data_IF_232724650727
#
_entry.id   IF_232724650727
#
_cell.length_a   1.000
_cell.length_b   1.000
_cell.length_c   1.000
_cell.angle_alpha   90.00
_cell.angle_beta   90.00
_cell.angle_gamma   90.00
#
_symmetry.space_group_name_H-M   'P 1'
#
loop_
_entity.id
_entity.type
_entity.pdbx_description
1 polymer ?
#
# COMPACT_ATOMS: atom_id res chain seq x y z
N UNK A 1 31.35 -38.25 -5.05
CA UNK A 1 32.70 -38.32 -4.53
C UNK A 1 33.92 -38.86 -5.37
N UNK A 2 33.92 -38.04 -6.80
CA UNK A 2 35.22 -38.18 -7.85
C UNK A 2 35.82 -37.04 -8.00
N UNK A 3 36.47 -36.54 -7.38
CA UNK A 3 36.84 -35.20 -7.71
C UNK A 3 38.46 -35.29 -6.95
N UNK A 4 39.07 -36.43 -6.67
CA UNK A 4 40.67 -36.39 -6.29
C UNK A 4 41.16 -36.80 -7.41
N UNK A 5 41.06 -37.47 -8.93
CA UNK A 5 41.55 -38.09 -9.64
C UNK A 5 42.06 -37.19 -10.76
N UNK A 6 42.14 -36.21 -10.61
CA UNK A 6 42.78 -35.19 -12.02
C UNK A 6 44.16 -34.80 -11.32
N UNK A 7 44.97 -34.76 -10.40
CA UNK A 7 46.42 -33.95 -10.05
C UNK A 7 47.45 -35.02 -10.19
N UNK A 8 47.81 -34.82 -11.38
CA UNK A 8 49.02 -35.55 -11.67
C UNK A 8 49.17 -36.55 -13.04
N UNK A 9 48.18 -36.09 -13.62
CA UNK A 9 47.67 -36.50 -15.04
C UNK A 9 49.20 -36.45 -15.85
N UNK A 10 50.27 -36.89 -15.80
CA UNK A 10 51.58 -37.41 -16.62
C UNK A 10 51.20 -37.18 -18.82
N UNK A 11 51.85 -35.96 -19.46
CA UNK A 11 51.42 -36.24 -20.54
C UNK A 11 53.45 -35.97 -21.14
N UNK A 12 53.67 -37.42 -21.38
CA UNK A 12 55.34 -37.73 -21.99
C UNK A 12 56.21 -37.15 -21.05
N UNK A 13 57.18 -36.44 -21.41
CA UNK A 13 58.18 -36.20 -19.91
C UNK A 13 58.08 -35.08 -19.20
N UNK A 14 56.54 -34.62 -19.23
CA UNK A 14 56.10 -32.98 -18.34
C UNK A 14 55.06 -33.59 -17.22
N UNK A 15 54.64 -33.43 -16.16
CA UNK A 15 53.80 -33.56 -14.99
C UNK A 15 53.26 -32.22 -14.95
N UNK A 16 52.02 -32.59 -15.12
CA UNK A 16 51.15 -31.59 -14.69
C UNK A 16 50.55 -30.69 -13.65
N UNK A 17 50.88 -29.42 -12.87
CA UNK A 17 50.50 -29.57 -11.30
C UNK A 17 49.61 -28.66 -11.36
N UNK A 18 48.39 -28.22 -11.26
CA UNK A 18 47.24 -27.50 -11.23
C UNK A 18 47.27 -26.28 -9.78
N UNK A 19 47.54 -25.34 -10.13
CA UNK A 19 47.30 -24.39 -8.67
C UNK A 19 46.23 -23.45 -8.70
N UNK A 20 45.88 -22.67 -8.21
CA UNK A 20 44.94 -21.81 -8.39
C UNK A 20 45.48 -20.47 -8.93
N UNK A 21 44.61 -20.68 -9.73
CA UNK A 21 45.54 -18.68 -10.43
C UNK A 21 44.95 -17.08 -8.93
N UNK A 22 46.03 -16.70 -8.77
CA UNK A 22 45.94 -15.30 -8.49
C UNK A 22 46.52 -14.67 -9.33
N UNK A 23 45.88 -13.72 -9.59
CA UNK A 23 46.40 -12.73 -10.64
C UNK A 23 45.97 -11.49 -9.79
N UNK A 24 46.74 -10.48 -9.33
CA UNK A 24 46.78 -9.89 -9.26
C UNK A 24 47.40 -8.22 -9.38
N UNK A 25 47.07 -7.16 -9.92
CA UNK A 25 47.25 -5.92 -10.30
C UNK A 25 46.76 -4.73 -11.53
N UNK A 26 45.77 -4.25 -11.80
CA UNK A 26 45.50 -3.12 -12.88
C UNK A 26 44.72 -2.66 -12.75
N UNK A 27 44.87 -1.45 -12.52
CA UNK A 27 43.77 -0.19 -12.14
C UNK A 27 42.65 -0.24 -12.77
N UNK A 28 41.15 -0.17 -11.87
CA UNK A 28 39.87 0.23 -12.30
C UNK A 28 39.25 0.33 -10.86
N UNK A 29 39.31 1.19 -9.72
CA UNK A 29 38.57 1.13 -8.11
C UNK A 29 38.32 2.55 -7.99
N UNK A 30 37.52 3.36 -8.85
CA UNK A 30 36.14 4.50 -8.75
C UNK A 30 35.37 4.88 -9.13
N UNK A 31 34.98 3.78 -10.36
CA UNK A 31 33.38 3.71 -11.31
C UNK A 31 32.28 2.99 -9.83
N UNK A 32 32.97 1.91 -9.10
CA UNK A 32 32.21 1.29 -7.82
C UNK A 32 31.68 2.03 -6.95
N UNK A 33 33.07 2.76 -6.32
CA UNK A 33 32.63 3.79 -5.37
C UNK A 33 31.40 4.85 -5.65
N UNK A 34 31.96 5.27 -6.90
CA UNK A 34 31.25 6.80 -7.46
C UNK A 34 29.70 6.12 -7.54
N UNK A 35 29.34 4.83 -7.79
CA UNK A 35 27.77 4.18 -7.98
C UNK A 35 27.45 4.03 -6.32
N UNK A 36 28.24 3.76 -5.94
CA UNK A 36 28.08 3.49 -4.48
C UNK A 36 27.09 4.82 -3.37
N UNK A 37 27.90 5.85 -3.63
CA UNK A 37 28.28 7.03 -2.99
C UNK A 37 27.08 7.83 -3.83
N UNK A 38 26.75 7.83 -4.80
CA UNK A 38 25.49 8.41 -5.65
C UNK A 38 24.03 7.60 -5.05
N UNK A 39 23.98 6.39 -4.78
CA UNK A 39 23.26 5.69 -4.97
C UNK A 39 22.68 6.20 -3.13
N UNK A 40 23.82 6.39 -2.36
CA UNK A 40 23.81 6.76 -0.78
C UNK A 40 23.06 8.42 -1.08
N UNK A 41 23.59 9.07 -2.11
CA UNK A 41 23.22 10.53 -2.04
C UNK A 41 21.98 10.78 -2.83
N UNK A 42 21.54 9.62 -3.49
CA UNK A 42 20.09 9.67 -3.68
C UNK A 42 19.24 9.31 -2.93
N UNK A 43 19.46 8.21 -1.99
CA UNK A 43 18.74 7.53 -1.27
C UNK A 43 18.64 8.90 0.29
N UNK A 44 19.47 9.71 0.11
CA UNK A 44 19.36 10.94 1.33
C UNK A 44 18.59 11.68 0.45
N UNK A 45 18.65 12.31 -0.73
CA UNK A 45 17.79 12.96 -1.12
C UNK A 45 16.35 13.12 -1.56
N UNK A 46 15.97 11.38 -1.98
CA UNK A 46 14.39 11.56 -1.45
C UNK A 46 14.14 11.40 -0.18
N UNK A 47 14.85 11.18 0.99
CA UNK A 47 14.43 11.03 2.54
C UNK A 47 14.50 12.98 2.67
N UNK A 48 15.03 13.61 2.60
CA UNK A 48 15.05 14.96 2.72
C UNK A 48 13.39 15.60 1.86
N UNK A 49 13.00 14.70 0.57
CA UNK A 49 11.98 15.22 -0.44
C UNK A 49 10.65 14.80 0.56
N UNK A 50 10.85 13.65 1.19
CA UNK A 50 9.40 13.06 1.66
C UNK A 50 9.47 13.65 3.96
N UNK A 51 10.94 13.81 4.21
CA UNK A 51 10.86 14.85 5.13
C UNK A 51 10.05 16.07 5.39
N UNK A 52 10.43 17.19 4.10
CA UNK A 52 9.78 18.26 3.55
C UNK A 52 8.21 17.91 3.98
N UNK A 53 7.32 17.26 3.29
CA UNK A 53 6.11 17.22 3.10
C UNK A 53 5.47 16.73 4.62
N UNK A 54 5.84 16.57 5.67
CA UNK A 54 5.42 17.29 6.96
C UNK A 54 4.27 15.90 7.36
N UNK A 55 4.66 15.25 7.61
CA UNK A 55 3.81 14.15 7.68
C UNK A 55 4.93 12.85 8.46
N UNK A 56 5.90 12.93 9.24
CA UNK A 56 6.36 11.62 10.37
C UNK A 56 6.01 12.47 11.80
N UNK A 57 4.91 11.12 12.22
CA UNK A 57 5.09 11.44 13.92
C UNK A 57 6.18 10.15 14.65
N UNK A 58 6.77 10.73 15.45
CA UNK A 58 8.36 10.30 15.62
C UNK A 58 7.70 9.48 16.90
N UNK A 59 7.87 8.08 16.95
CA UNK A 59 7.88 6.85 17.51
C UNK A 59 6.73 6.01 17.33
N UNK A 60 5.95 5.86 16.35
CA UNK A 60 5.48 4.99 15.72
C UNK A 60 6.07 4.17 14.60
N UNK A 61 6.61 3.28 15.00
CA UNK A 61 7.26 2.18 14.05
C UNK A 61 6.39 0.78 12.80
N UNK A 62 5.44 1.50 12.76
CA UNK A 62 4.54 0.34 11.68
C UNK A 62 5.27 1.26 10.18
N UNK A 63 5.75 0.11 10.12
CA UNK A 63 6.31 0.01 8.13
C UNK A 63 5.34 0.49 7.37
N UNK A 64 5.31 1.40 6.95
CA UNK A 64 4.24 1.56 5.92
C UNK A 64 4.47 1.08 4.81
N UNK A 65 4.16 -0.19 4.68
CA UNK A 65 4.01 -0.89 3.83
C UNK A 65 3.58 0.17 2.47
N UNK A 66 4.31 0.57 1.43
CA UNK A 66 4.04 0.76 -0.05
C UNK A 66 3.36 0.08 -0.54
N UNK A 67 2.52 -0.70 -0.66
CA UNK A 67 1.60 -1.40 -1.36
C UNK A 67 0.86 -0.53 -2.15
N UNK A 68 1.57 -0.48 -3.69
CA UNK A 68 1.47 0.47 -4.58
C UNK A 68 -0.23 0.84 -4.80
N UNK A 69 -1.33 1.30 -4.20
CA UNK A 69 -2.60 1.46 -4.43
C UNK A 69 -2.69 2.28 -5.76
N UNK A 70 -3.84 0.56 -6.20
CA UNK A 70 -4.09 1.26 -7.67
C UNK A 70 -5.26 1.93 -7.74
N UNK A 71 -4.83 3.08 -8.25
CA UNK A 71 -6.11 4.12 -8.22
C UNK A 71 -7.18 3.72 -9.22
N UNK A 72 -8.54 4.19 -8.44
CA UNK A 72 -9.59 3.58 -8.73
C UNK A 72 -10.43 4.82 -8.45
N UNK A 73 -11.80 4.06 -9.48
CA UNK A 73 -12.70 5.51 -9.26
C UNK A 73 -13.20 5.77 -8.29
N UNK A 74 -13.52 4.77 -7.02
CA UNK A 74 -14.37 4.48 -5.80
C UNK A 74 -13.00 4.53 -4.66
N UNK A 75 -13.80 5.82 -3.70
CA UNK A 75 -12.67 6.04 -2.36
C UNK A 75 -13.66 5.27 -1.34
N UNK A 76 -13.08 4.56 -0.74
CA UNK A 76 -13.72 3.80 0.59
C UNK A 76 -13.18 4.86 1.96
N UNK A 77 -14.37 5.70 2.09
CA UNK A 77 -13.92 6.56 3.65
C UNK A 77 -14.07 4.98 4.67
N UNK A 78 -13.33 5.14 6.04
CA UNK A 78 -13.71 4.48 6.86
C UNK A 78 -13.50 5.26 8.40
N UNK A 79 -13.97 5.06 9.69
CA UNK A 79 -13.79 5.53 11.23
C UNK A 79 -14.40 7.71 10.28
N UNK A 80 -15.21 8.32 10.01
CA UNK A 80 -15.57 9.35 9.41
C UNK A 80 -17.30 9.73 10.09
N UNK A 81 -17.61 8.63 10.21
CA UNK A 81 -19.42 8.57 11.27
C UNK A 81 -18.81 7.68 12.08
N UNK A 82 -19.65 7.79 13.22
CA UNK A 82 -19.82 6.57 14.23
C UNK A 82 -21.02 5.78 13.97
N UNK A 83 -21.54 4.27 13.88
CA UNK A 83 -22.27 3.44 13.28
C UNK A 83 -23.74 3.89 14.10
N UNK A 84 -23.75 4.62 15.37
CA UNK A 84 -24.94 4.83 15.89
C UNK A 84 -25.40 6.25 15.51
N UNK A 85 -24.89 7.02 14.60
CA UNK A 85 -25.08 8.14 13.40
C UNK A 85 -26.38 7.71 12.62
N UNK A 86 -25.99 6.42 12.24
CA UNK A 86 -26.45 6.03 10.91
C UNK A 86 -27.95 5.18 11.51
N UNK A 87 -28.52 4.95 12.35
CA UNK A 87 -29.93 4.35 12.90
C UNK A 87 -30.83 5.67 13.21
N UNK A 88 -30.41 7.17 13.05
CA UNK A 88 -31.18 7.68 12.83
C UNK A 88 -31.46 8.29 11.56
N UNK A 89 -32.86 8.48 10.83
CA UNK A 89 -32.96 9.27 9.21
C UNK A 89 -32.65 10.33 9.17
N UNK A 90 -33.03 11.38 9.97
CA UNK A 90 -32.55 12.55 9.86
C UNK A 90 -31.13 12.77 10.41
N UNK A 91 -30.49 12.34 11.34
CA UNK A 91 -28.95 12.37 11.11
C UNK A 91 -28.33 11.47 9.97
N UNK A 92 -28.35 10.42 9.53
CA UNK A 92 -28.37 9.90 8.22
C UNK A 92 -28.46 10.69 6.80
N UNK A 93 -29.84 11.46 6.53
CA UNK A 93 -30.04 12.49 5.68
C UNK A 93 -28.36 13.44 5.76
N UNK A 94 -28.49 14.28 6.94
CA UNK A 94 -27.37 14.94 7.07
C UNK A 94 -26.13 14.64 6.45
N UNK A 95 -25.50 13.41 6.75
CA UNK A 95 -24.42 13.08 6.80
C UNK A 95 -24.23 12.44 5.44
N UNK A 96 -25.11 12.03 4.51
CA UNK A 96 -25.62 11.67 3.13
C UNK A 96 -25.22 13.05 2.42
N UNK A 97 -25.92 14.26 2.64
CA UNK A 97 -25.76 15.59 2.19
C UNK A 97 -24.07 16.16 2.46
N UNK A 98 -24.16 16.14 3.78
CA UNK A 98 -22.33 16.47 3.99
C UNK A 98 -21.51 15.17 3.13
N UNK A 99 -21.25 14.28 3.11
CA UNK A 99 -20.47 13.55 2.53
C UNK A 99 -20.96 13.72 0.83
N UNK A 100 -21.78 14.06 0.06
CA UNK A 100 -21.75 14.35 -1.02
C UNK A 100 -21.19 15.80 -1.18
N UNK A 101 -21.73 16.85 -0.64
CA UNK A 101 -20.99 18.33 -1.27
C UNK A 101 -19.66 18.05 -0.53
N UNK A 102 -18.84 17.68 0.67
CA UNK A 102 -17.64 17.44 0.71
C UNK A 102 -17.44 16.61 -0.59
N UNK A 103 -17.46 15.31 -0.79
CA UNK A 103 -17.05 14.62 -1.92
C UNK A 103 -16.85 15.66 -3.32
N UNK A 104 -17.72 16.34 -3.89
CA UNK A 104 -18.28 17.03 -5.05
C UNK A 104 -17.01 18.46 -5.10
N UNK A 105 -16.15 18.15 -4.25
CA UNK A 105 -15.01 19.08 -3.72
C UNK A 105 -14.20 18.96 -4.59
N UNK A 106 -13.72 17.94 -5.01
CA UNK A 106 -12.37 17.26 -5.20
C UNK A 106 -12.51 16.52 -6.86
N UNK A 107 -14.32 16.32 -7.51
CA UNK A 107 -14.04 15.88 -8.89
C UNK A 107 -15.75 15.70 -9.19
N UNK A 108 -15.94 15.37 -9.72
CA UNK A 108 -17.36 14.88 -10.49
C UNK A 108 -18.08 13.49 -9.69
N UNK A 109 -18.67 14.11 -8.91
CA UNK A 109 -19.48 12.95 -8.20
C UNK A 109 -20.69 12.06 -8.84
N UNK A 110 -20.38 10.92 -8.87
CA UNK A 110 -21.40 9.92 -9.60
C UNK A 110 -22.39 9.19 -8.69
N UNK A 111 -21.84 8.60 -7.64
CA UNK A 111 -22.87 8.08 -6.42
C UNK A 111 -21.97 8.21 -4.93
N UNK A 112 -22.64 8.19 -3.82
CA UNK A 112 -22.65 7.94 -2.83
C UNK A 112 -23.75 6.71 -2.00
N UNK A 113 -22.74 6.36 -1.51
CA UNK A 113 -23.26 5.05 -0.84
C UNK A 113 -22.61 4.89 0.63
N UNK A 114 -23.44 5.14 1.51
CA UNK A 114 -23.75 4.79 2.84
C UNK A 114 -24.17 3.37 3.56
N UNK A 115 -23.96 2.06 3.60
CA UNK A 115 -24.61 1.01 4.29
C UNK A 115 -25.26 1.02 5.59
N UNK A 116 -26.23 1.00 5.83
CA UNK A 116 -27.52 1.27 6.64
C UNK A 116 -28.06 -0.31 7.33
N UNK A 117 -27.70 -0.97 8.10
CA UNK A 117 -28.22 -1.76 8.84
C UNK A 117 -30.00 -1.72 8.78
N UNK A 118 -29.94 -2.86 8.07
CA UNK A 118 -31.88 -2.97 8.05
C UNK A 118 -31.93 -2.75 9.60
N UNK A 119 -33.38 -2.14 10.07
CA UNK A 119 -33.41 -2.91 11.69
C UNK A 119 -33.84 -4.34 12.11
N UNK A 120 -34.27 -4.80 11.48
CA UNK A 120 -34.09 -6.25 12.07
C UNK A 120 -32.45 -7.07 11.46
N UNK A 121 -31.96 -7.12 10.91
CA UNK A 121 -31.07 -6.92 10.06
C UNK A 121 -29.37 -7.27 11.19
N UNK A 122 -29.16 -8.71 11.35
CA UNK A 122 -27.39 -8.41 11.65
C UNK A 122 -26.47 -7.53 10.43
N UNK A 123 -25.87 -6.71 11.46
CA UNK A 123 -24.98 -5.83 10.59
C UNK A 123 -24.38 -5.99 9.38
N UNK A 124 -24.56 -4.93 8.38
CA UNK A 124 -24.70 -4.81 7.00
C UNK A 124 -22.97 -5.14 6.74
N UNK A 125 -22.57 -5.39 5.78
CA UNK A 125 -21.05 -5.13 5.38
C UNK A 125 -21.14 -3.83 5.04
N UNK A 126 -19.82 -3.47 5.23
CA UNK A 126 -19.36 -1.88 5.03
C UNK A 126 -20.02 -0.89 6.30
N UNK A 127 -20.62 -1.98 7.31
CA UNK A 127 -21.56 -0.92 8.04
C UNK A 127 -20.46 0.50 8.80
N UNK A 128 -20.27 1.70 8.57
CA UNK A 128 -19.81 2.44 9.07
C UNK A 128 -18.86 3.00 8.14
N UNK A 129 -19.08 2.84 7.02
CA UNK A 129 -17.91 3.50 5.67
C UNK A 129 -18.88 4.32 5.01
N UNK A 130 -18.37 4.52 4.38
CA UNK A 130 -18.79 5.68 3.22
C UNK A 130 -17.49 5.48 1.89
N UNK A 131 -18.64 5.44 0.81
CA UNK A 131 -17.99 5.10 -0.72
C UNK A 131 -18.57 6.17 -1.36
N UNK A 132 -17.84 6.84 -2.25
CA UNK A 132 -17.63 7.46 -3.09
C UNK A 132 -17.26 7.06 -4.56
N UNK A 133 -18.10 7.01 -5.72
CA UNK A 133 -17.56 6.99 -6.71
C UNK A 133 -17.64 8.25 -7.48
N UNK A 134 -16.00 8.01 -8.62
CA UNK A 134 -16.47 9.67 -9.36
C UNK A 134 -16.53 9.05 -10.54
N UNK A 135 -16.39 10.11 -11.64
CA UNK A 135 -16.33 10.07 -12.88
C UNK A 135 -15.02 9.37 -13.16
N UNK A 136 -13.45 9.74 -12.77
CA UNK A 136 -12.21 9.88 -12.85
C UNK A 136 -11.78 9.43 -11.26
N UNK A 137 -10.20 9.00 -11.62
CA UNK A 137 -9.07 8.21 -10.64
C UNK A 137 -8.40 9.74 -10.14
N UNK A 138 -8.57 10.46 -11.13
CA UNK A 138 -7.78 11.90 -10.79
C UNK A 138 -8.42 12.41 -9.65
N UNK A 139 -9.88 12.55 -9.72
CA UNK A 139 -10.75 13.04 -8.71
C UNK A 139 -11.03 12.43 -7.72
N UNK A 140 -11.00 11.03 -7.40
CA UNK A 140 -10.91 9.92 -6.35
C UNK A 140 -9.82 10.38 -5.83
N UNK A 141 -8.29 10.17 -6.31
CA UNK A 141 -7.11 10.51 -5.83
C UNK A 141 -7.21 11.59 -4.64
N UNK A 142 -7.62 13.02 -5.54
CA UNK A 142 -7.59 14.09 -4.81
C UNK A 142 -8.71 13.88 -4.01
N UNK A 143 -9.72 13.55 -3.53
CA UNK A 143 -10.35 13.35 -2.57
C UNK A 143 -10.19 12.63 -1.43
N UNK A 144 -8.99 11.73 -1.50
CA UNK A 144 -8.25 10.56 -0.94
C UNK A 144 -7.04 11.45 0.07
N UNK A 145 -6.27 12.16 -0.79
CA UNK A 145 -5.49 12.73 -0.26
C UNK A 145 -5.61 14.17 0.74
N UNK A 146 -7.03 14.55 0.74
CA UNK A 146 -7.38 15.83 1.48
C UNK A 146 -8.77 14.98 2.39
N UNK A 147 -9.23 14.05 2.22
CA UNK A 147 -9.92 13.41 3.57
C UNK A 147 -9.28 12.47 4.13
N UNK A 148 -8.23 12.05 3.97
CA UNK A 148 -7.19 11.05 4.25
C UNK A 148 -6.64 11.85 5.77
N UNK A 149 -6.86 10.89 6.80
CA UNK A 149 -5.73 11.96 7.68
C UNK A 149 -6.60 13.12 8.50
N UNK A 150 -7.63 13.01 7.93
CA UNK A 150 -8.76 14.49 8.74
C UNK A 150 -9.34 13.87 9.60
N UNK A 151 -9.82 14.63 10.51
CA UNK A 151 -10.39 14.46 12.06
C UNK A 151 -11.73 14.47 12.16
N UNK A 152 -12.49 13.51 12.31
CA UNK A 152 -14.19 13.31 12.33
C UNK A 152 -14.76 12.43 13.59
N UNK A 153 -15.35 13.43 14.19
CA UNK A 153 -15.76 12.75 15.70
C UNK A 153 -14.36 12.60 16.43
N UNK A 154 -13.27 13.33 16.89
CA UNK A 154 -12.29 12.95 17.53
C UNK A 154 -11.41 11.44 16.52
N UNK A 155 -12.01 10.52 15.54
CA UNK A 155 -11.36 9.78 14.99
C UNK A 155 -10.70 10.43 13.29
N UNK A 156 -9.27 9.37 13.26
CA UNK A 156 -9.14 10.02 12.17
C UNK A 156 -9.58 9.04 11.03
N UNK A 157 -10.02 9.92 10.07
CA UNK A 157 -10.39 9.36 8.83
C UNK A 157 -9.53 8.30 8.13
N UNK A 158 -9.79 7.46 7.77
CA UNK A 158 -8.80 6.58 7.00
C UNK A 158 -9.81 5.81 5.36
N UNK A 159 -8.93 7.24 4.00
CA UNK A 159 -9.59 6.80 2.76
C UNK A 159 -8.53 5.48 1.98
N UNK A 160 -9.09 4.69 1.61
CA UNK A 160 -8.70 3.76 0.73
C UNK A 160 -9.09 3.39 -0.88
N UNK A 161 -8.63 3.44 -1.79
CA UNK A 161 -9.05 2.86 -3.03
C UNK A 161 -10.15 1.67 -3.02
N UNK A 162 -11.21 1.78 -3.71
CA UNK A 162 -11.93 0.45 -3.67
C UNK A 162 -12.15 -0.34 -4.83
N UNK A 163 -11.67 -0.99 -5.47
CA UNK A 163 -12.39 -1.59 -6.36
C UNK A 163 -13.76 -2.00 -7.31
N UNK A 164 -13.72 -1.18 -8.15
CA UNK A 164 -15.23 -0.96 -9.09
C UNK A 164 -15.57 -2.49 -8.97
N UNK A 165 -15.10 -3.18 -9.03
CA UNK A 165 -15.79 -4.71 -9.58
C UNK A 165 -16.62 -5.12 -7.91
N UNK A 166 -16.21 -4.76 -7.25
CA UNK A 166 -16.39 -5.19 -5.88
C UNK A 166 -17.92 -4.04 -5.63
N UNK A 167 -17.81 -3.04 -6.08
CA UNK A 167 -18.64 -1.92 -5.30
C UNK A 167 -20.23 -1.90 -6.26
N UNK A 168 -19.99 -2.70 -7.73
CA UNK A 168 -21.30 -2.74 -8.34
C UNK A 168 -21.69 -3.65 -8.00
N UNK A 169 -21.19 -4.54 -7.58
CA UNK A 169 -21.63 -6.21 -7.08
C UNK A 169 -21.67 -5.57 -5.62
N UNK A 170 -21.70 -4.35 -5.01
CA UNK A 170 -22.42 -4.66 -3.49
C UNK A 170 -21.30 -5.50 -2.36
N UNK A 171 -20.43 -5.90 -3.07
CA UNK A 171 -19.44 -6.54 -1.92
C UNK A 171 -18.65 -5.51 -1.17
N UNK A 172 -19.36 -5.19 -0.09
CA UNK A 172 -18.88 -4.38 0.88
C UNK A 172 -17.91 -4.42 1.79
N UNK A 173 -16.68 -4.06 2.04
CA UNK A 173 -15.35 -4.81 3.00
C UNK A 173 -16.31 -4.88 4.41
N UNK A 174 -16.03 -6.02 4.82
CA UNK A 174 -16.50 -6.29 6.53
C UNK A 174 -15.74 -5.61 7.27
N UNK A 175 -15.97 -5.30 8.52
CA UNK A 175 -15.53 -4.50 9.65
C UNK A 175 -14.07 -5.41 10.41
N UNK A 176 -13.79 -6.54 9.67
CA UNK A 176 -12.83 -7.26 10.63
C UNK A 176 -11.61 -7.92 9.36
N UNK A 177 -11.69 -7.63 8.40
CA UNK A 177 -10.67 -7.98 7.53
C UNK A 177 -9.50 -7.20 6.72
N UNK A 178 -9.29 -6.39 7.54
CA UNK A 178 -8.13 -5.85 6.93
C UNK A 178 -6.56 -6.10 6.72
N UNK A 179 -6.97 -7.67 7.53
CA UNK A 179 -5.19 -8.21 7.66
C UNK A 179 -5.02 -9.31 6.75
N UNK A 180 -5.98 -9.96 6.06
CA UNK A 180 -5.59 -10.63 5.01
C UNK A 180 -5.09 -10.84 3.76
N UNK A 181 -4.48 -9.30 3.62
CA UNK A 181 -4.25 -9.20 2.28
C UNK A 181 -2.39 -9.33 2.05
N UNK A 182 -1.78 -9.48 3.33
CA UNK A 182 -0.71 -10.12 3.99
C UNK A 182 -0.27 -11.50 3.83
N UNK A 183 -1.30 -11.99 4.17
CA UNK A 183 -0.86 -13.61 4.64
C UNK A 183 -0.74 -14.56 3.17
N UNK A 184 -1.67 -14.33 2.22
CA UNK A 184 -1.54 -15.09 1.13
C UNK A 184 -0.34 -15.36 0.16
N UNK A 185 0.72 -15.36 0.56
CA UNK A 185 1.90 -15.51 0.18
C UNK A 185 2.85 -16.42 1.27
N UNK A 186 2.74 -16.83 2.41
CA UNK A 186 3.08 -17.36 3.61
C UNK A 186 2.93 -18.85 3.63
N UNK A 187 1.92 -19.46 3.08
CA UNK A 187 1.01 -20.31 3.76
C UNK A 187 1.14 -21.13 1.89
N UNK A 188 1.95 -20.97 0.97
CA UNK A 188 2.19 -22.13 -0.22
C UNK A 188 3.05 -23.08 -0.09
N UNK A 189 4.10 -23.14 1.25
CA UNK A 189 5.01 -24.05 1.06
C UNK A 189 5.26 -24.80 2.48
N UNK A 190 4.57 -25.03 2.72
CA UNK A 190 4.23 -26.68 3.35
C UNK A 190 3.60 -27.87 3.46
N UNK A 191 3.66 -28.25 2.08
CA UNK A 191 3.65 -29.79 2.12
C UNK A 191 4.99 -30.61 1.11
#
# INVERSE_FOLDING_TARGET
MACASLNGLKMGDKTLTVRRATSSSGQVKSEQECILAQARQHMAMQKMAFEASGMTIPGTEIGAVVTAEIPTKVLCLTKVITPQELFDDVEYGEILEDMKEEGQKFGDLIDVVIPRPEPDQKMVDGFGKVFLEYSDTIGCTKAKAALGGRKFGGNTAVAIFYPEDKYYKRIMPLRFLNIFHVYSLVWVFVL
#
